data_IF_997500797844
#
_entry.id   IF_997500797844
#
_cell.length_a   1.000
_cell.length_b   1.000
_cell.length_c   1.000
_cell.angle_alpha   90.00
_cell.angle_beta   90.00
_cell.angle_gamma   90.00
#
_symmetry.space_group_name_H-M   'P 1'
#
loop_
_entity.id
_entity.type
_entity.pdbx_description
1 polymer ?
#
# COMPACT_ATOMS: atom_id res chain seq x y z
N UNK A 1 -10.05 4.04 -21.93
CA UNK A 1 -11.10 4.56 -20.94
C UNK A 1 -9.97 4.91 -19.96
N UNK A 2 -9.20 5.71 -19.47
CA UNK A 2 -8.43 6.55 -18.53
C UNK A 2 -7.99 6.46 -17.36
N UNK A 3 -8.74 5.02 -17.18
CA UNK A 3 -9.21 5.21 -15.41
C UNK A 3 -9.79 3.25 -15.25
N UNK A 4 -8.87 3.08 -14.33
CA UNK A 4 -8.83 1.60 -13.72
C UNK A 4 -9.04 1.44 -12.41
N UNK A 5 -9.43 0.67 -11.33
CA UNK A 5 -9.85 -0.03 -10.38
C UNK A 5 -9.36 -1.33 -10.24
N UNK A 6 -8.21 -1.65 -9.37
CA UNK A 6 -7.52 -2.89 -9.00
C UNK A 6 -7.94 -3.31 -8.04
N UNK A 7 -8.80 -4.41 -7.22
CA UNK A 7 -8.66 -4.68 -5.97
C UNK A 7 -7.86 -6.10 -6.04
N UNK A 8 -7.16 -6.02 -4.81
CA UNK A 8 -6.21 -7.55 -4.29
C UNK A 8 -6.66 -7.65 -3.25
N UNK A 9 -7.13 -8.80 -2.77
CA UNK A 9 -6.85 -9.39 -1.36
C UNK A 9 -6.95 -10.76 -1.51
N UNK A 10 -6.80 -10.79 -0.06
CA UNK A 10 -6.49 -12.24 0.66
C UNK A 10 -6.22 -12.04 2.54
N UNK A 11 -5.54 -13.34 2.86
CA UNK A 11 -5.09 -13.43 4.21
C UNK A 11 -4.25 -12.04 5.01
N UNK A 12 -4.54 -11.99 6.28
CA UNK A 12 -3.49 -11.47 6.84
C UNK A 12 -1.98 -12.12 6.53
N UNK A 13 -0.63 -11.60 6.08
CA UNK A 13 0.30 -11.86 5.94
C UNK A 13 0.57 -12.68 4.42
N UNK A 14 -0.24 -12.32 3.54
CA UNK A 14 -0.17 -12.62 2.45
C UNK A 14 0.43 -11.68 1.37
N UNK A 15 0.83 -10.56 2.11
CA UNK A 15 1.19 -9.52 1.56
C UNK A 15 0.88 -8.70 1.01
N UNK A 16 -0.32 -8.43 0.85
CA UNK A 16 -1.68 -7.61 0.12
C UNK A 16 -1.36 -6.34 -0.01
N UNK A 17 -0.71 -5.71 0.79
CA UNK A 17 -0.57 -4.59 0.87
C UNK A 17 0.61 -4.11 0.27
N UNK A 18 1.98 -4.46 0.09
CA UNK A 18 2.90 -4.67 -0.96
C UNK A 18 2.57 -5.09 -2.76
N UNK A 19 1.80 -6.58 -2.55
CA UNK A 19 0.92 -6.52 -3.87
C UNK A 19 0.07 -5.40 -4.38
N UNK A 20 -0.89 -4.43 -3.50
CA UNK A 20 -1.44 -3.33 -4.02
C UNK A 20 -0.34 -2.36 -4.23
N UNK A 21 0.75 -1.94 -3.64
CA UNK A 21 2.12 -1.11 -3.84
C UNK A 21 2.70 -1.21 -5.59
N UNK A 22 2.96 -2.75 -5.73
CA UNK A 22 3.55 -2.85 -6.64
C UNK A 22 2.41 -2.51 -8.16
N UNK A 23 1.77 -3.41 -7.75
CA UNK A 23 -0.06 -2.88 -8.60
C UNK A 23 0.54 -0.95 -9.19
N UNK A 24 0.26 -0.50 -7.84
CA UNK A 24 0.45 1.48 -8.06
C UNK A 24 1.51 1.62 -8.85
N UNK A 25 2.94 1.30 -8.66
CA UNK A 25 4.03 1.40 -9.03
C UNK A 25 4.12 0.97 -10.13
N UNK A 26 3.31 0.11 -11.01
CA UNK A 26 2.95 -0.49 -12.45
C UNK A 26 2.50 0.34 -13.32
N UNK A 27 0.79 0.96 -12.56
CA UNK A 27 0.24 1.99 -13.21
C UNK A 27 1.21 3.32 -13.40
N UNK A 28 2.35 3.77 -12.47
CA UNK A 28 3.03 5.15 -12.23
C UNK A 28 3.93 5.16 -13.59
N UNK A 29 4.36 3.41 -13.81
CA UNK A 29 5.58 3.51 -15.01
C UNK A 29 4.94 3.94 -16.11
N UNK A 30 3.40 3.57 -16.33
CA UNK A 30 2.92 3.89 -17.54
C UNK A 30 1.74 5.46 -17.14
N UNK A 31 2.24 5.96 -16.73
CA UNK A 31 2.02 7.63 -16.07
C UNK A 31 0.78 7.55 -15.64
N UNK A 32 -0.10 6.93 -14.98
CA UNK A 32 -1.17 7.09 -14.31
C UNK A 32 -0.56 8.01 -13.05
N UNK A 33 -2.13 9.14 -12.40
CA UNK A 33 -2.21 9.24 -11.41
C UNK A 33 -2.62 8.15 -10.68
N UNK A 34 -2.42 8.28 -8.96
CA UNK A 34 -2.85 6.89 -8.42
C UNK A 34 -4.11 7.49 -7.26
N UNK A 35 -4.75 6.46 -6.76
CA UNK A 35 -4.87 6.61 -5.22
C UNK A 35 -5.17 4.84 -4.48
N UNK A 36 -4.67 4.65 -3.40
CA UNK A 36 -4.49 3.91 -2.58
C UNK A 36 -5.20 3.68 -1.71
N UNK A 37 -6.11 2.43 -1.21
CA UNK A 37 -6.80 2.50 -0.59
C UNK A 37 -6.76 0.71 0.09
N UNK A 38 -6.09 0.96 1.66
CA UNK A 38 -5.79 -0.56 2.42
C UNK A 38 -7.03 -0.51 3.30
N UNK A 39 -7.24 -1.94 3.77
CA UNK A 39 -8.11 -2.16 4.27
C UNK A 39 -7.65 -3.77 5.00
N UNK A 40 -7.70 -3.45 6.68
CA UNK A 40 -6.75 -4.69 7.28
C UNK A 40 -7.43 -4.49 8.69
N UNK A 41 -7.69 -5.66 9.28
CA UNK A 41 -8.92 -5.44 10.55
C UNK A 41 -7.25 -5.53 11.94
N UNK A 42 -7.83 -4.93 13.05
CA UNK A 42 -7.17 -5.16 14.18
C UNK A 42 -6.72 -6.36 14.56
N UNK A 43 -6.12 -7.46 13.69
CA UNK A 43 -5.11 -8.53 13.74
C UNK A 43 -4.11 -8.65 13.39
N UNK A 44 -3.17 -9.10 14.21
CA UNK A 44 -2.30 -9.68 13.61
C UNK A 44 -1.94 -11.08 12.68
N UNK A 45 -2.62 -11.32 13.11
CA UNK A 45 -2.74 -13.10 12.14
C UNK A 45 -4.08 -13.28 11.80
N UNK A 46 -4.60 -13.79 10.69
CA UNK A 46 -5.85 -13.99 10.60
C UNK A 46 -6.67 -12.91 9.71
N UNK A 47 -7.92 -13.28 9.46
CA UNK A 47 -8.75 -12.33 8.97
C UNK A 47 -8.47 -12.14 7.40
N UNK A 48 -9.34 -10.90 6.79
CA UNK A 48 -9.07 -10.39 5.31
C UNK A 48 -8.50 -9.13 4.95
N UNK A 49 -7.60 -8.56 4.02
CA UNK A 49 -6.62 -7.90 4.08
C UNK A 49 -7.08 -7.46 2.83
N UNK A 50 -7.39 -6.09 2.11
CA UNK A 50 -7.83 -6.32 0.78
C UNK A 50 -7.33 -4.36 0.49
N UNK A 51 -6.30 -4.39 -0.94
CA UNK A 51 -6.18 -3.32 -1.33
C UNK A 51 -6.77 -2.32 -2.47
N UNK A 52 -7.20 -1.75 -2.93
CA UNK A 52 -7.81 -0.84 -3.95
C UNK A 52 -6.91 -0.15 -4.63
N UNK A 53 -6.46 -0.27 -5.75
CA UNK A 53 -5.59 0.53 -6.68
C UNK A 53 -6.43 1.50 -7.73
N UNK A 54 -6.68 3.00 -7.72
CA UNK A 54 -7.15 3.31 -8.51
C UNK A 54 -6.09 4.63 -9.07
N UNK A 55 -6.51 4.00 -11.01
CA UNK A 55 -5.18 4.50 -11.74
C UNK A 55 -5.96 5.38 -12.51
N UNK A 56 -5.88 6.70 -12.67
CA UNK A 56 -6.47 7.37 -13.70
C UNK A 56 -5.26 8.53 -14.15
N UNK A 57 -5.65 8.89 -15.96
CA UNK A 57 -4.83 9.81 -16.68
C UNK A 57 -5.24 11.58 -15.81
N UNK A 58 -6.15 11.92 -14.44
CA UNK A 58 -6.51 12.97 -13.71
C UNK A 58 -6.20 12.65 -12.42
N UNK A 59 -6.33 13.63 -11.77
CA UNK A 59 -5.96 13.66 -10.34
C UNK A 59 -7.37 13.00 -9.75
N UNK A 60 -7.09 12.37 -8.73
CA UNK A 60 -8.04 11.78 -8.15
C UNK A 60 -8.02 11.68 -6.26
N UNK A 61 -8.62 11.67 -5.61
CA UNK A 61 -8.86 11.90 -4.20
C UNK A 61 -9.42 10.86 -3.49
N UNK A 62 -10.12 9.69 -4.15
CA UNK A 62 -10.68 8.62 -3.54
C UNK A 62 -10.86 7.29 -4.30
N UNK A 63 -11.05 6.35 -3.39
CA UNK A 63 -10.80 5.00 -5.08
C UNK A 63 -12.85 5.05 -5.05
N UNK A 64 -12.95 3.90 -6.13
CA UNK A 64 -14.60 3.82 -6.38
C UNK A 64 -15.05 2.50 -5.49
N UNK A 65 -16.03 1.74 -5.44
CA UNK A 65 -16.56 0.94 -5.36
C UNK A 65 -16.40 0.13 -5.85
N UNK A 66 -17.13 0.12 -7.26
CA UNK A 66 -16.67 -1.15 -8.44
C UNK A 66 -15.29 -0.80 -8.88
N UNK A 67 -15.05 -2.02 -9.18
CA UNK A 67 -14.15 -2.48 -9.77
C UNK A 67 -13.94 -2.90 -11.08
N UNK A 68 -12.59 -2.55 -12.03
CA UNK A 68 -12.33 -3.14 -13.19
C UNK A 68 -11.85 -4.60 -12.92
N UNK A 69 -10.83 -4.78 -11.86
CA UNK A 69 -9.93 -5.88 -11.49
C UNK A 69 -10.08 -6.46 -10.46
N UNK A 70 -10.56 -7.74 -10.03
CA UNK A 70 -10.27 -8.16 -8.86
C UNK A 70 -9.51 -9.78 -8.68
N UNK A 71 -8.50 -9.10 -7.87
CA UNK A 71 -7.46 -10.53 -7.88
C UNK A 71 -7.74 -11.11 -6.38
N UNK A 72 -7.83 -12.19 -6.36
CA UNK A 72 -8.39 -12.89 -5.58
C UNK A 72 -7.03 -13.99 -4.97
N UNK A 73 -6.99 -14.25 -3.72
CA UNK A 73 -5.76 -14.70 -3.40
C UNK A 73 -6.51 -16.53 -2.40
N UNK A 74 -7.91 -15.61 -1.88
CA UNK A 74 -8.44 -16.65 -1.16
C UNK A 74 -10.00 -16.76 -0.95
N UNK A 75 -10.95 -17.66 -0.64
CA UNK A 75 -12.30 -17.50 -1.03
C UNK A 75 -13.31 -16.55 -0.50
N UNK A 76 -12.69 -16.17 0.63
CA UNK A 76 -13.48 -14.77 1.31
C UNK A 76 -13.06 -13.45 0.23
N UNK A 77 -11.98 -13.47 -0.52
CA UNK A 77 -11.95 -12.17 -1.31
C UNK A 77 -13.52 -11.94 -2.48
N UNK A 78 -13.75 -13.27 -2.79
CA UNK A 78 -14.52 -13.38 -3.86
C UNK A 78 -15.94 -13.06 -3.21
N UNK A 79 -15.97 -13.87 -2.39
CA UNK A 79 -17.33 -13.79 -1.48
C UNK A 79 -17.78 -12.36 -0.29
N UNK A 80 -16.45 -11.67 -0.20
CA UNK A 80 -16.86 -10.28 0.18
C UNK A 80 -16.97 -9.14 -0.92
N UNK A 81 -16.21 -9.45 -1.64
CA UNK A 81 -16.27 -8.23 -2.84
C UNK A 81 -16.99 -8.27 -4.18
N UNK A 82 -17.40 -9.68 -4.38
CA UNK A 82 -18.16 -9.65 -5.42
C UNK A 82 -19.06 -8.62 -5.44
N UNK A 83 -19.70 -7.77 -4.61
CA UNK A 83 -20.56 -7.04 -4.94
C UNK A 83 -19.81 -5.66 -5.98
N UNK A 84 -18.88 -5.60 -5.45
CA UNK A 84 -17.56 -4.53 -6.66
C UNK A 84 -17.82 -4.84 -8.08
N UNK A 85 -17.90 -5.98 -8.44
CA UNK A 85 -17.94 -6.10 -9.30
C UNK A 85 -19.17 -5.38 -10.54
N UNK A 86 -18.39 -5.46 -11.73
CA UNK A 86 -19.47 -4.55 -13.08
C UNK A 86 -19.74 -6.18 -14.03
N UNK A 87 -19.95 -5.59 -14.90
CA UNK A 87 -20.19 -7.25 -16.07
C UNK A 87 -19.41 -6.97 -16.76
N UNK A 88 -18.20 -5.89 -16.95
CA UNK A 88 -17.33 -5.67 -17.85
C UNK A 88 -15.79 -6.20 -16.41
N UNK A 89 -16.13 -6.66 -15.61
CA UNK A 89 -15.13 -6.81 -14.39
C UNK A 89 -14.05 -8.24 -14.51
N UNK A 90 -12.58 -8.01 -14.67
CA UNK A 90 -11.75 -9.21 -15.15
C UNK A 90 -12.01 -9.89 -13.24
N UNK A 91 -11.89 -11.03 -13.48
CA UNK A 91 -11.52 -11.85 -11.84
C UNK A 91 -10.81 -12.57 -12.33
N UNK A 92 -9.45 -12.33 -11.69
CA UNK A 92 -8.31 -13.34 -11.70
C UNK A 92 -8.24 -13.66 -10.22
N UNK A 93 -7.53 -15.43 -10.13
CA UNK A 93 -8.11 -16.26 -8.59
C UNK A 93 -6.94 -17.21 -8.48
N UNK A 94 -6.07 -17.49 -7.61
CA UNK A 94 -5.43 -18.69 -6.79
C UNK A 94 -6.82 -20.21 -7.41
N UNK A 95 -6.50 -20.71 -8.02
CA UNK A 95 -7.20 -21.98 -8.18
C UNK A 95 -6.58 -23.12 -7.29
N UNK A 96 -6.17 -22.81 -6.25
CA UNK A 96 -5.58 -24.50 -5.66
C UNK A 96 -6.34 -23.25 -4.09
N UNK A 97 -6.77 -22.43 -3.75
CA UNK A 97 -7.30 -21.73 -2.33
C UNK A 97 -8.85 -21.81 -2.86
N UNK A 98 -9.49 -21.08 -4.05
CA UNK A 98 -10.46 -20.26 -4.84
C UNK A 98 -11.13 -21.38 -5.74
N UNK A 99 -12.84 -21.42 -5.25
CA UNK A 99 -13.70 -21.38 -6.28
C UNK A 99 -14.35 -20.46 -6.76
N UNK A 100 -14.41 -19.81 -7.81
CA UNK A 100 -15.16 -18.40 -8.25
C UNK A 100 -16.52 -19.20 -9.01
N UNK A 101 -17.33 -18.67 -8.26
CA UNK A 101 -18.92 -18.57 -9.36
C UNK A 101 -19.07 -17.57 -10.37
N UNK A 102 -17.71 -16.73 -10.58
CA UNK A 102 -18.40 -15.93 -11.18
C UNK A 102 -17.65 -16.59 -12.69
N UNK A 103 -18.90 -16.00 -13.62
CA UNK A 103 -18.69 -16.39 -15.35
C UNK A 103 -17.43 -15.82 -16.00
N UNK A 104 -16.57 -16.30 -16.69
CA UNK A 104 -15.57 -15.53 -17.34
C UNK A 104 -14.08 -15.50 -16.29
N UNK A 105 -14.16 -15.82 -15.07
CA UNK A 105 -12.92 -15.60 -13.88
C UNK A 105 -12.20 -16.65 -14.58
N UNK A 106 -10.43 -16.08 -14.40
CA UNK A 106 -9.68 -17.28 -14.92
C UNK A 106 -8.36 -17.27 -13.43
N UNK A 107 -8.96 -18.86 -13.35
CA UNK A 107 -8.03 -19.41 -12.30
C UNK A 107 -6.69 -19.86 -12.51
N UNK A 108 -5.38 -19.86 -11.90
CA UNK A 108 -4.50 -20.10 -11.80
C UNK A 108 -3.78 -20.70 -10.44
N UNK A 109 -2.80 -21.83 -10.56
CA UNK A 109 -3.03 -22.73 -9.99
C UNK A 109 -1.48 -22.15 -8.93
N UNK A 110 -1.34 -21.17 -8.23
CA UNK A 110 -0.28 -19.96 -8.10
C UNK A 110 0.08 -20.17 -6.51
N UNK A 111 -0.01 -21.24 -5.74
CA UNK A 111 0.01 -22.00 -4.84
C UNK A 111 1.41 -23.27 -5.48
N UNK A 112 1.04 -23.93 -6.19
CA UNK A 112 1.16 -25.15 -7.10
C UNK A 112 2.48 -24.51 -7.67
N UNK A 113 2.55 -23.29 -8.52
CA UNK A 113 3.43 -22.90 -9.49
C UNK A 113 4.46 -22.40 -8.39
N UNK A 114 4.45 -21.44 -7.08
CA UNK A 114 5.31 -21.30 -6.47
C UNK A 114 5.83 -22.58 -5.76
N UNK A 115 5.48 -23.12 -5.31
CA UNK A 115 5.81 -24.60 -4.83
C UNK A 115 6.66 -25.65 -5.98
N UNK A 116 6.33 -25.69 -7.66
CA UNK A 116 7.38 -26.43 -8.07
C UNK A 116 8.73 -25.75 -8.34
N UNK A 117 8.80 -24.46 -8.60
CA UNK A 117 9.49 -23.20 -8.49
C UNK A 117 10.28 -22.93 -7.18
N UNK A 118 10.19 -23.43 -5.99
CA UNK A 118 10.72 -23.45 -4.78
C UNK A 118 10.85 -22.04 -3.87
N UNK A 119 9.24 -21.17 -4.67
CA UNK A 119 9.68 -19.95 -4.26
C UNK A 119 8.72 -19.69 -2.71
N UNK A 120 9.01 -18.72 -2.22
CA UNK A 120 8.33 -18.38 -1.13
C UNK A 120 6.83 -18.69 -1.19
N UNK A 121 6.30 -18.49 -0.43
CA UNK A 121 4.13 -18.80 -0.40
C UNK A 121 3.83 -17.32 -0.42
N UNK A 122 4.57 -16.35 -0.40
CA UNK A 122 4.57 -14.47 -0.48
C UNK A 122 4.09 -14.70 -2.40
N UNK A 123 5.45 -15.33 -3.18
CA UNK A 123 5.36 -14.90 -4.43
C UNK A 123 4.21 -15.69 -4.96
N UNK A 124 3.13 -16.16 -4.69
CA UNK A 124 1.81 -16.23 -5.10
C UNK A 124 1.26 -14.80 -6.04
N UNK A 125 1.53 -13.60 -4.84
CA UNK A 125 1.12 -12.57 -5.63
C UNK A 125 1.88 -11.82 -6.49
N UNK A 126 3.23 -12.22 -7.25
CA UNK A 126 3.63 -11.81 -8.44
C UNK A 126 2.98 -12.68 -9.50
N UNK A 127 2.84 -13.96 -9.12
CA UNK A 127 2.19 -15.01 -10.12
C UNK A 127 0.78 -14.22 -10.73
N UNK A 128 -0.43 -13.82 -9.45
CA UNK A 128 -1.52 -13.04 -9.55
C UNK A 128 -1.27 -11.56 -10.18
N UNK A 129 0.06 -11.00 -9.86
CA UNK A 129 -0.06 -10.05 -10.50
C UNK A 129 0.38 -9.76 -12.30
N UNK A 130 1.50 -10.72 -12.64
CA UNK A 130 1.73 -11.28 -14.03
C UNK A 130 0.56 -11.55 -14.76
N UNK A 131 -0.40 -12.50 -14.39
CA UNK A 131 -1.72 -12.67 -14.91
C UNK A 131 -2.79 -11.51 -14.96
N UNK A 132 -2.60 -10.54 -13.99
CA UNK A 132 -3.12 -8.95 -14.34
C UNK A 132 -2.69 -8.28 -15.17
N UNK A 133 -0.97 -8.22 -15.18
CA UNK A 133 -0.62 -7.63 -15.98
C UNK A 133 -0.77 -7.93 -17.70
N UNK A 134 -0.66 -9.49 -17.41
CA UNK A 134 -1.44 -9.67 -19.28
C UNK A 134 -2.80 -9.38 -19.31
N UNK A 135 -3.67 -9.28 -18.30
CA UNK A 135 -5.04 -9.15 -18.83
C UNK A 135 -4.96 -8.06 -18.94
N UNK A 136 -4.52 -6.92 -18.68
CA UNK A 136 -4.47 -5.45 -18.49
C UNK A 136 -3.57 -4.90 -19.71
N UNK A 137 -3.19 -5.68 -20.77
CA UNK A 137 -2.93 -5.48 -22.06
C UNK A 137 -1.10 -4.70 -21.58
N UNK A 138 -0.44 -4.82 -20.59
CA UNK A 138 0.59 -4.19 -19.80
C UNK A 138 1.81 -4.90 -20.65
N UNK A 139 2.78 -4.52 -21.31
CA UNK A 139 3.81 -5.32 -21.80
C UNK A 139 4.69 -5.97 -20.48
N UNK A 140 5.53 -7.28 -20.82
CA UNK A 140 6.07 -8.26 -19.50
C UNK A 140 7.54 -7.15 -19.20
N UNK A 141 7.65 -6.30 -20.12
CA UNK A 141 9.01 -5.92 -19.93
C UNK A 141 8.97 -4.64 -18.70
N UNK A 142 7.66 -3.99 -18.85
CA UNK A 142 7.30 -3.34 -17.89
C UNK A 142 7.41 -3.62 -16.50
N UNK A 143 6.61 -4.67 -16.37
CA UNK A 143 6.59 -5.65 -15.03
C UNK A 143 7.68 -6.18 -14.42
N UNK A 144 8.66 -6.88 -15.19
CA UNK A 144 9.78 -7.39 -14.96
C UNK A 144 10.88 -6.07 -14.43
N UNK A 145 10.67 -4.95 -15.12
CA UNK A 145 11.30 -3.83 -14.12
C UNK A 145 10.82 -3.25 -12.86
N UNK A 146 9.62 -3.72 -13.00
CA UNK A 146 9.03 -2.86 -11.53
C UNK A 146 9.10 -4.24 -10.51
N UNK A 147 9.04 -5.48 -10.59
CA UNK A 147 9.46 -6.33 -9.80
C UNK A 147 10.90 -6.71 -9.26
N UNK A 148 11.56 -5.95 -10.12
CA UNK A 148 13.52 -6.15 -9.79
C UNK A 148 13.73 -4.57 -9.11
N UNK A 149 12.73 -3.91 -8.74
CA UNK A 149 13.12 -2.58 -8.46
C UNK A 149 11.94 -2.65 -6.78
N UNK A 150 10.99 -3.97 -6.80
CA UNK A 150 10.43 -3.54 -5.33
C UNK A 150 10.52 -4.91 -4.69
N UNK A 151 10.90 -5.85 -5.54
CA UNK A 151 10.93 -7.17 -4.62
C UNK A 151 12.63 -7.43 -5.31
N UNK A 152 13.60 -6.79 -4.94
CA UNK A 152 15.00 -7.23 -4.58
C UNK A 152 15.18 -8.60 -3.74
N UNK A 153 14.62 -9.42 -3.07
CA UNK A 153 15.02 -10.65 -2.78
C UNK A 153 14.22 -11.90 -3.29
N UNK A 154 14.89 -12.97 -3.24
CA UNK A 154 14.46 -13.85 -4.55
C UNK A 154 13.63 -13.92 -5.62
N UNK A 155 14.28 -12.74 -6.28
CA UNK A 155 13.60 -11.67 -7.42
C UNK A 155 13.43 -12.86 -8.57
N UNK A 156 14.79 -13.81 -8.76
CA UNK A 156 14.70 -14.81 -10.21
C UNK A 156 13.40 -15.32 -9.38
N UNK A 157 13.27 -16.19 -8.72
CA UNK A 157 11.95 -16.82 -8.50
C UNK A 157 10.48 -16.25 -8.48
N UNK A 158 10.28 -14.44 -8.36
CA UNK A 158 9.31 -14.09 -8.13
C UNK A 158 8.59 -13.72 -9.35
N UNK A 159 10.08 -13.47 -10.34
CA UNK A 159 10.10 -13.15 -11.99
C UNK A 159 9.58 -14.44 -12.62
N UNK A 160 10.47 -15.76 -12.00
CA UNK A 160 9.67 -16.84 -12.60
C UNK A 160 8.34 -17.43 -12.85
N UNK A 161 7.57 -17.13 -11.18
CA UNK A 161 6.30 -17.05 -10.84
C UNK A 161 5.73 -16.14 -11.17
N UNK A 162 5.84 -14.75 -11.84
CA UNK A 162 5.19 -13.77 -12.19
C UNK A 162 5.20 -14.05 -13.87
N UNK A 163 6.43 -14.61 -14.64
CA UNK A 163 5.76 -15.43 -16.07
C UNK A 163 5.53 -16.36 -16.10
N UNK A 164 4.84 -17.28 -15.48
CA UNK A 164 4.30 -18.60 -15.47
C UNK A 164 2.69 -17.39 -15.03
N UNK A 165 2.88 -16.77 -14.42
CA UNK A 165 1.01 -15.79 -14.32
C UNK A 165 1.01 -15.04 -15.42
N UNK A 166 1.64 -14.86 -15.87
CA UNK A 166 1.42 -13.40 -17.22
C UNK A 166 1.12 -14.65 -18.54
N UNK A 167 1.90 -16.02 -18.61
CA UNK A 167 2.00 -16.81 -19.97
C UNK A 167 0.68 -17.16 -19.81
N UNK A 168 -0.07 -17.69 -18.61
CA UNK A 168 -1.61 -18.15 -17.72
C UNK A 168 -2.21 -17.85 -18.75
N UNK A 169 -2.73 -16.69 -19.22
CA UNK A 169 -3.98 -15.91 -19.92
C UNK A 169 -3.60 -16.18 -21.75
N UNK A 170 -4.68 -16.95 -21.67
CA UNK A 170 -4.71 -17.42 -23.21
C UNK A 170 -5.61 -16.18 -23.89
N UNK A 171 -5.76 -15.43 -23.87
CA UNK A 171 -6.50 -14.61 -24.87
C UNK A 171 -6.24 -13.08 -25.15
N UNK A 172 -6.40 -12.30 -26.13
CA UNK A 172 -6.23 -11.32 -26.22
C UNK A 172 -6.85 -10.22 -24.77
N UNK A 173 -6.02 -9.72 -24.34
CA UNK A 173 -6.11 -8.04 -23.43
C UNK A 173 -7.58 -8.36 -23.16
N UNK A 174 -8.04 -8.58 -21.95
CA UNK A 174 -9.48 -8.49 -20.88
C UNK A 174 -9.93 -6.92 -21.06
N UNK A 175 -8.84 -6.23 -21.12
CA UNK A 175 -8.56 -4.77 -20.93
C UNK A 175 -7.56 -3.93 -21.59
N UNK A 176 -7.00 -2.84 -22.20
CA UNK A 176 -6.20 -2.39 -22.75
C UNK A 176 -5.72 -0.84 -21.74
N UNK A 177 -4.49 -1.09 -21.11
CA UNK A 177 -3.53 0.34 -20.41
C UNK A 177 -2.67 0.61 -21.62
N UNK A 178 -3.35 1.75 -21.66
CA UNK A 178 -2.71 2.60 -22.00
C UNK A 178 -1.40 3.41 -21.73
N UNK A 179 -0.07 3.68 -22.23
CA UNK A 179 1.12 4.89 -21.49
C UNK A 179 0.41 6.03 -22.05
N UNK A 180 0.56 6.61 -20.71
CA UNK A 180 0.01 7.98 -20.63
C UNK A 180 0.96 9.01 -20.53
N UNK A 181 0.88 10.14 -20.78
CA UNK A 181 2.37 11.39 -21.00
C UNK A 181 2.94 11.95 -19.82
N UNK A 182 1.64 11.61 -18.59
CA UNK A 182 1.76 11.87 -17.40
C UNK A 182 3.57 11.30 -16.67
N UNK A 183 4.17 12.32 -16.26
CA UNK A 183 5.43 11.79 -15.69
C UNK A 183 5.54 11.08 -14.52
N UNK A 184 6.01 10.17 -14.43
CA UNK A 184 6.15 8.89 -13.19
C UNK A 184 6.57 10.11 -12.21
N UNK A 185 5.99 9.76 -10.63
CA UNK A 185 5.69 10.52 -9.93
C UNK A 185 6.34 9.95 -8.50
N UNK A 186 6.97 9.55 -7.43
CA UNK A 186 7.10 9.25 -6.46
C UNK A 186 5.66 8.88 -5.67
N UNK A 187 5.87 7.54 -5.87
CA UNK A 187 4.60 6.54 -4.98
C UNK A 187 4.84 6.95 -3.61
N UNK A 188 4.01 7.45 -2.91
CA UNK A 188 4.61 8.35 -1.27
C UNK A 188 2.86 7.77 -0.47
N UNK A 189 3.17 7.22 0.52
CA UNK A 189 1.99 7.51 1.57
C UNK A 189 1.91 8.66 2.54
N UNK A 190 0.62 8.87 2.65
CA UNK A 190 0.41 9.65 3.49
C UNK A 190 1.22 10.43 4.79
N UNK A 191 1.61 8.94 5.01
CA UNK A 191 2.31 9.24 6.49
C UNK A 191 3.87 9.70 6.29
N UNK A 192 4.29 9.05 5.01
CA UNK A 192 5.90 9.86 4.46
C UNK A 192 5.42 11.07 3.70
N UNK A 193 4.41 12.00 3.41
CA UNK A 193 4.00 13.29 3.07
C UNK A 193 4.36 13.91 3.95
N UNK A 194 3.38 13.56 5.40
CA UNK A 194 3.27 14.15 6.23
C UNK A 194 4.93 14.35 6.93
N UNK A 195 5.96 13.07 7.15
CA UNK A 195 6.86 13.32 7.30
C UNK A 195 8.31 14.54 6.38
N UNK A 196 7.97 14.55 5.08
CA UNK A 196 8.64 15.40 4.59
C UNK A 196 8.28 16.79 4.46
N UNK A 197 7.03 17.06 4.91
CA UNK A 197 6.52 18.35 5.20
C UNK A 197 6.87 18.93 6.11
N UNK A 198 7.44 17.96 7.10
CA UNK A 198 7.36 18.78 8.35
C UNK A 198 9.23 18.74 8.30
N UNK A 199 9.88 17.79 7.79
CA UNK A 199 11.54 17.75 7.10
C UNK A 199 11.29 19.07 6.54
N UNK A 200 10.59 19.78 5.43
CA UNK A 200 10.61 20.80 4.57
C UNK A 200 10.09 21.56 5.65
N UNK A 201 9.71 21.77 6.65
CA UNK A 201 9.31 23.01 7.58
C UNK A 201 10.38 23.44 8.45
N UNK A 202 11.47 22.20 8.38
CA UNK A 202 12.76 22.73 9.21
C UNK A 202 12.65 22.07 11.05
N UNK A 203 12.12 20.90 10.89
CA UNK A 203 11.59 19.92 12.14
C UNK A 203 13.10 19.76 12.35
N UNK A 204 13.47 20.09 14.21
CA UNK A 204 14.33 19.89 14.77
C UNK A 204 14.14 18.71 15.71
N UNK A 205 12.90 18.17 16.00
CA UNK A 205 12.90 16.85 16.80
C UNK A 205 10.90 16.49 16.25
N UNK A 206 10.60 15.19 16.55
CA UNK A 206 9.77 14.51 16.45
C UNK A 206 9.74 13.72 18.06
N UNK A 207 8.12 13.72 18.21
CA UNK A 207 8.14 12.49 19.54
C UNK A 207 7.05 12.11 19.52
N UNK A 208 6.78 11.04 19.55
CA UNK A 208 5.64 9.79 19.35
C UNK A 208 5.51 8.75 20.12
N UNK A 209 4.48 8.37 20.62
CA UNK A 209 3.62 6.97 21.06
C UNK A 209 3.34 6.18 19.81
N UNK A 210 3.38 4.61 19.54
CA UNK A 210 3.01 4.15 18.39
C UNK A 210 1.51 3.95 18.92
N UNK A 211 0.83 4.67 18.03
CA UNK A 211 -0.70 4.34 18.02
C UNK A 211 -1.20 4.52 16.58
N UNK A 212 -1.91 3.14 15.64
CA UNK A 212 -2.60 3.56 14.94
C UNK A 212 -3.62 4.40 14.38
N UNK A 213 -3.38 5.29 12.98
CA UNK A 213 -2.31 5.25 12.05
C UNK A 213 -1.11 6.10 12.23
N UNK A 214 -0.91 6.81 13.07
CA UNK A 214 -0.05 7.94 13.75
C UNK A 214 1.49 7.61 13.19
N UNK A 215 1.84 6.35 13.60
CA UNK A 215 2.72 5.58 14.02
C UNK A 215 3.88 5.15 12.33
N UNK A 216 3.24 4.95 11.67
CA UNK A 216 3.75 5.35 10.16
C UNK A 216 4.57 6.24 10.14
N UNK A 217 4.94 7.85 10.12
CA UNK A 217 4.99 8.99 10.75
C UNK A 217 6.54 8.33 11.17
N UNK A 218 6.23 8.22 12.55
CA UNK A 218 7.51 7.49 13.34
C UNK A 218 8.20 7.26 12.77
N UNK A 219 8.28 5.89 12.28
CA UNK A 219 8.98 5.16 11.76
C UNK A 219 9.74 5.74 10.42
N UNK A 220 8.93 6.73 9.68
CA UNK A 220 9.42 7.15 8.71
C UNK A 220 10.68 8.58 8.78
N UNK A 221 10.22 9.13 10.28
CA UNK A 221 10.97 9.95 10.45
C UNK A 221 12.05 9.25 11.21
N UNK A 222 12.34 8.11 11.68
CA UNK A 222 13.28 7.63 12.57
C UNK A 222 14.25 6.91 11.12
N UNK A 223 13.78 6.46 10.28
CA UNK A 223 14.62 6.09 9.31
C UNK A 223 15.50 6.93 8.59
N UNK A 224 14.94 8.33 8.62
CA UNK A 224 15.47 8.90 7.48
C UNK A 224 16.46 10.42 9.28
N UNK A 225 16.10 9.77 10.18
CA UNK A 225 16.34 11.22 11.56
C UNK A 225 18.03 11.28 11.19
N UNK A 226 18.97 10.73 10.63
CA UNK A 226 20.33 10.67 10.69
C UNK A 226 20.66 11.14 9.45
N UNK A 227 20.21 11.74 8.64
CA UNK A 227 20.11 12.36 7.11
C UNK A 227 19.84 13.40 7.48
N UNK A 228 18.75 13.83 8.25
CA UNK A 228 18.32 15.07 8.03
C UNK A 228 18.38 15.77 9.75
N UNK A 229 19.14 15.06 10.33
CA UNK A 229 20.18 15.80 11.48
C UNK A 229 18.82 15.83 12.45
N UNK A 230 17.46 14.98 12.45
CA UNK A 230 16.25 15.55 13.77
C UNK A 230 16.37 14.22 14.61
N UNK A 231 15.77 14.83 15.79
CA UNK A 231 16.22 13.94 16.90
C UNK A 231 14.47 13.13 16.57
N UNK A 232 14.61 12.16 16.96
CA UNK A 232 13.04 10.68 16.29
C UNK A 232 13.56 10.11 18.12
N UNK A 233 12.20 10.36 18.78
CA UNK A 233 11.99 10.24 20.15
C UNK A 233 10.43 9.26 20.41
N UNK A 234 10.54 8.03 21.10
CA UNK A 234 9.47 6.81 21.13
C UNK A 234 9.53 6.98 22.95
N UNK A 235 8.37 7.90 23.52
CA UNK A 235 8.40 7.85 25.14
C UNK A 235 7.33 6.33 25.36
N UNK A 236 6.96 6.35 26.35
CA UNK A 236 6.54 5.93 27.19
C UNK A 236 4.98 5.42 27.05
N UNK A 237 4.21 6.81 27.00
CA UNK A 237 2.89 7.16 26.58
C UNK A 237 2.95 8.57 25.90
N UNK A 238 1.58 8.81 25.64
CA UNK A 238 0.87 9.87 25.35
C UNK A 238 1.20 11.59 26.14
N UNK A 239 1.27 11.17 27.45
CA UNK A 239 1.52 12.55 28.28
C UNK A 239 2.93 13.08 28.22
N UNK A 240 3.63 11.62 28.43
CA UNK A 240 5.29 12.12 27.84
C UNK A 240 5.59 12.94 26.73
N UNK A 241 4.93 12.18 25.73
CA UNK A 241 5.10 12.90 24.45
C UNK A 241 4.62 14.18 24.40
N UNK A 242 3.52 14.81 24.81
CA UNK A 242 3.33 16.22 24.99
C UNK A 242 4.06 17.24 25.79
N UNK A 243 4.56 16.55 27.14
CA UNK A 243 5.50 17.06 27.98
C UNK A 243 7.22 17.14 27.56
N UNK A 244 7.41 16.20 27.06
CA UNK A 244 8.76 16.21 26.13
C UNK A 244 8.49 17.37 24.92
N UNK A 245 7.78 17.38 24.42
CA UNK A 245 7.78 18.19 23.21
C UNK A 245 7.62 19.24 23.82
N UNK A 246 6.77 19.73 24.54
CA UNK A 246 7.12 21.26 25.30
C UNK A 246 8.50 21.35 25.88
N UNK A 247 9.18 20.53 26.43
CA UNK A 247 10.81 20.77 26.89
C UNK A 247 11.04 20.93 25.60
N UNK A 248 11.21 20.71 24.22
CA UNK A 248 12.21 20.64 22.80
C UNK A 248 11.42 22.31 22.35
N UNK A 249 10.48 22.78 22.49
CA UNK A 249 9.91 24.05 22.45
C UNK A 249 10.27 24.98 23.11
N UNK A 250 10.53 24.65 24.43
CA UNK A 250 10.92 25.93 25.40
C UNK A 250 12.45 25.95 24.83
N UNK A 251 13.05 24.68 24.97
CA UNK A 251 14.12 24.95 24.69
C UNK A 251 14.64 25.92 22.82
N UNK A 252 13.63 26.31 21.98
CA UNK A 252 13.53 26.54 21.43
C UNK A 252 14.00 26.39 20.29
N UNK A 253 13.73 25.27 19.81
CA UNK A 253 13.52 23.95 19.11
C UNK A 253 12.19 23.58 18.44
N UNK A 254 12.43 23.23 17.12
CA UNK A 254 11.09 23.17 16.42
C UNK A 254 10.60 21.35 16.55
N UNK A 255 9.63 21.55 17.10
CA UNK A 255 9.29 20.26 17.45
C UNK A 255 7.59 19.74 16.86
N UNK A 256 7.10 18.52 16.55
CA UNK A 256 6.44 17.77 16.10
C UNK A 256 5.76 16.75 16.70
N UNK A 257 4.33 16.11 16.97
CA UNK A 257 3.89 15.01 17.59
C UNK A 257 2.95 14.36 16.65
N UNK A 258 2.94 13.40 17.07
CA UNK A 258 2.10 12.07 16.21
C UNK A 258 1.00 11.77 17.10
N UNK A 259 0.04 11.02 16.96
CA UNK A 259 -0.75 9.85 17.81
C UNK A 259 -2.28 10.32 17.12
N UNK A 260 -2.93 9.67 17.81
CA UNK A 260 -4.74 9.47 17.23
C UNK A 260 -5.76 9.62 18.68
N UNK A 261 -7.13 9.56 18.15
CA UNK A 261 -8.27 9.65 19.59
C UNK A 261 -8.07 9.68 20.51
N UNK A 262 -7.28 8.08 21.23
CA UNK A 262 -7.30 8.01 22.09
C UNK A 262 -6.33 8.48 22.80
N UNK A 263 -4.75 8.84 22.35
CA UNK A 263 -3.34 9.77 22.84
C UNK A 263 -3.65 11.08 22.96
N UNK A 264 -5.06 11.48 21.43
CA UNK A 264 -4.61 13.11 21.87
C UNK A 264 -5.58 13.39 23.31
N UNK A 265 -6.55 12.60 23.79
CA UNK A 265 -6.97 12.91 24.60
C UNK A 265 -6.80 12.85 26.10
N UNK A 266 -5.69 11.92 26.07
CA UNK A 266 -4.35 11.79 27.21
C UNK A 266 -3.25 13.05 27.30
N UNK A 267 -3.06 13.93 26.21
CA UNK A 267 -2.48 15.02 25.92
C UNK A 267 -3.20 16.49 26.31
N UNK A 268 -4.45 16.20 26.62
CA UNK A 268 -5.16 17.86 26.65
C UNK A 268 -4.83 18.44 27.41
N UNK A 269 -4.33 18.01 28.96
CA UNK A 269 -4.07 18.55 30.47
C UNK A 269 -2.36 19.22 29.40
N UNK A 270 -1.49 18.85 28.46
CA UNK A 270 -0.05 19.13 28.28
C UNK A 270 -0.53 20.11 27.16
N UNK A 271 -1.55 20.10 26.38
CA UNK A 271 -2.13 20.86 25.00
C UNK A 271 -2.68 22.18 25.71
N UNK A 272 -3.49 22.45 27.16
CA UNK A 272 -4.17 23.48 27.60
C UNK A 272 -2.90 24.20 28.34
N UNK A 273 -1.88 23.44 28.78
CA UNK A 273 -0.37 24.16 29.02
C UNK A 273 0.34 24.67 28.00
N UNK A 274 0.66 24.57 26.97
CA UNK A 274 1.10 24.96 25.69
C UNK A 274 0.50 26.08 25.74
N UNK A 275 -0.62 25.89 25.39
CA UNK A 275 -1.53 27.19 24.71
C UNK A 275 -1.42 28.43 26.00
N UNK A 276 -1.43 28.23 27.39
CA UNK A 276 -1.00 29.17 28.44
C UNK A 276 -0.14 29.81 28.24
N UNK A 277 1.08 28.52 28.04
CA UNK A 277 2.82 29.53 27.88
C UNK A 277 2.70 29.81 26.89
N UNK A 278 1.78 29.86 25.23
CA UNK A 278 2.65 30.19 24.58
C UNK A 278 3.43 29.14 23.69
N UNK A 279 3.14 28.50 24.17
CA UNK A 279 4.79 27.36 23.08
C UNK A 279 3.74 26.81 22.27
N UNK A 280 4.97 27.03 21.06
CA UNK A 280 4.84 26.44 19.54
C UNK A 280 4.95 24.67 20.09
N UNK A 281 3.98 23.98 19.48
CA UNK A 281 3.66 22.93 19.14
C UNK A 281 3.45 21.89 17.52
#
# INVERSE_FOLDING_TARGET
MDEFSVLVGGRAGDGINEAGMIIARLFNQLGYCLYQYLDYPSLIRGGHNFAIVRASGKKMGAHRDKVDFLLALNQETIDQHKWRLKESSVVIYDSDEVKSPVAGATGLPLKTIAKELGAPPIAKNAGLIGAFTKAAGIEWEVLDQVLRKEIPKSIDENLEVARRGYDGINEDEKAKVEMLSYPCCPVITGNELIGLGLLRGGLDAYVSYPMTPSSGVLHFLAKVADEFSIKVIHPENEIAVILMAQGFAYAGKRVALGTSGGGFCLMTEGGSLAGMAEMPL
#
